data_IF_716761745284
#
_entry.id   IF_716761745284
#
_cell.length_a   1.000
_cell.length_b   1.000
_cell.length_c   1.000
_cell.angle_alpha   90.00
_cell.angle_beta   90.00
_cell.angle_gamma   90.00
#
_symmetry.space_group_name_H-M   'P 1'
#
loop_
_entity.id
_entity.type
_entity.pdbx_description
1 polymer ?
#
# COMPACT_ATOMS: atom_id res chain seq x y z
N UNK A 1 50.78 31.11 -1.63
CA UNK A 1 50.58 31.39 -0.42
C UNK A 1 50.56 29.81 -0.01
N UNK A 2 50.85 29.32 0.92
CA UNK A 2 50.62 28.21 0.96
C UNK A 2 49.60 27.86 1.89
N UNK A 3 48.02 27.53 2.29
CA UNK A 3 47.79 26.91 3.30
C UNK A 3 47.29 25.70 3.08
N UNK A 4 47.72 24.71 3.97
CA UNK A 4 47.91 23.18 4.68
C UNK A 4 46.75 23.31 5.84
N UNK A 5 45.57 22.65 5.50
CA UNK A 5 44.98 22.05 7.24
C UNK A 5 44.48 20.51 6.59
N UNK A 6 45.14 19.97 7.31
CA UNK A 6 45.28 18.31 7.57
C UNK A 6 43.57 18.15 7.94
N UNK A 7 43.33 16.96 7.77
CA UNK A 7 43.02 15.69 8.39
C UNK A 7 41.58 15.72 9.17
N UNK A 8 40.57 15.05 8.87
CA UNK A 8 39.89 14.28 9.88
C UNK A 8 39.59 12.80 9.02
N UNK A 9 40.08 11.79 9.13
CA UNK A 9 40.10 10.39 9.01
C UNK A 9 39.66 10.40 10.46
N UNK A 10 38.63 9.73 10.25
CA UNK A 10 38.08 8.87 11.69
C UNK A 10 37.19 7.78 11.57
N UNK A 11 38.58 6.71 12.02
CA UNK A 11 38.37 5.47 12.14
C UNK A 11 37.12 4.65 13.08
N UNK A 12 37.07 3.60 12.51
CA UNK A 12 36.02 2.61 13.02
C UNK A 12 36.24 2.52 14.76
N UNK A 13 35.09 2.55 15.43
CA UNK A 13 35.25 2.51 16.79
C UNK A 13 34.09 1.01 16.94
N UNK A 14 34.70 -0.03 17.20
CA UNK A 14 34.03 -1.44 17.61
C UNK A 14 33.96 -1.31 19.12
N UNK A 15 32.69 -1.38 19.63
CA UNK A 15 32.78 -1.10 21.25
C UNK A 15 32.35 -2.20 21.31
N UNK A 16 33.09 -3.37 21.40
CA UNK A 16 33.42 -4.78 22.30
C UNK A 16 31.92 -4.67 23.13
N UNK A 17 30.95 -4.93 23.96
CA UNK A 17 30.25 -5.33 24.94
C UNK A 17 30.83 -6.52 25.49
N UNK A 18 31.56 -6.21 25.81
CA UNK A 18 31.66 -8.02 26.98
C UNK A 18 30.71 -8.13 28.01
N UNK A 19 29.79 -8.91 27.56
CA UNK A 19 28.96 -9.44 28.74
C UNK A 19 29.07 -10.86 29.48
N UNK A 20 30.15 -9.99 30.92
CA UNK A 20 30.33 -11.51 31.90
C UNK A 20 29.31 -12.61 31.98
N UNK A 21 30.06 -14.08 32.21
CA UNK A 21 29.07 -14.81 32.19
C UNK A 21 28.76 -15.15 33.42
N UNK A 22 27.59 -15.04 34.09
CA UNK A 22 27.21 -15.64 35.19
C UNK A 22 25.63 -16.22 34.73
N UNK A 23 24.85 -17.06 35.35
CA UNK A 23 23.73 -17.26 35.45
C UNK A 23 23.04 -18.18 34.85
N UNK A 24 23.66 -19.44 33.91
CA UNK A 24 22.87 -20.98 33.46
C UNK A 24 22.60 -21.48 34.66
N UNK A 25 21.29 -21.44 35.06
CA UNK A 25 20.42 -22.86 35.88
C UNK A 25 19.78 -22.13 36.77
N UNK A 26 18.43 -22.97 36.49
CA UNK A 26 16.73 -22.21 37.17
C UNK A 26 16.12 -21.45 36.54
N UNK A 27 15.35 -21.86 35.52
CA UNK A 27 13.96 -22.37 35.37
C UNK A 27 13.82 -22.79 33.90
N UNK A 28 13.78 -24.16 34.44
CA UNK A 28 13.54 -25.18 33.60
C UNK A 28 12.60 -25.97 33.99
N UNK A 29 11.32 -25.85 34.31
CA UNK A 29 10.19 -26.60 34.56
C UNK A 29 8.84 -26.18 35.00
N UNK A 30 7.97 -25.80 33.99
CA UNK A 30 6.80 -26.10 33.71
C UNK A 30 6.56 -25.60 32.22
N UNK A 31 7.31 -26.45 31.51
CA UNK A 31 6.53 -26.40 30.06
C UNK A 31 6.37 -28.49 29.84
N UNK A 32 4.62 -29.33 30.58
CA UNK A 32 4.65 -29.97 29.95
C UNK A 32 2.83 -29.95 30.37
N UNK A 33 2.50 -30.01 29.58
CA UNK A 33 0.80 -30.50 29.75
C UNK A 33 -0.14 -29.59 29.51
N UNK A 34 -0.27 -28.82 28.71
CA UNK A 34 -2.35 -28.65 27.84
C UNK A 34 -2.13 -29.15 26.06
N UNK A 35 -2.07 -30.17 26.03
CA UNK A 35 -2.21 -30.70 24.87
C UNK A 35 -3.46 -30.45 24.65
N UNK A 36 -3.95 -28.99 24.01
CA UNK A 36 -5.38 -29.10 23.36
C UNK A 36 -5.09 -29.18 21.88
N UNK A 37 -5.06 -30.36 21.19
CA UNK A 37 -4.86 -30.41 19.88
C UNK A 37 -6.39 -29.35 18.80
N UNK A 38 -5.85 -28.22 19.31
CA UNK A 38 -6.71 -27.53 18.27
C UNK A 38 -6.51 -27.59 16.82
N UNK A 39 -7.06 -28.45 16.22
CA UNK A 39 -7.25 -29.01 15.22
C UNK A 39 -7.99 -27.63 13.84
N UNK A 40 -7.65 -26.98 13.19
CA UNK A 40 -7.95 -26.26 12.14
C UNK A 40 -9.37 -26.49 11.52
N UNK A 41 -9.91 -27.60 11.38
CA UNK A 41 -11.20 -27.86 11.11
C UNK A 41 -12.32 -27.51 12.11
N UNK A 42 -11.75 -27.38 13.52
CA UNK A 42 -12.86 -27.07 14.52
C UNK A 42 -12.99 -25.53 14.51
N UNK A 43 -12.31 -24.86 13.96
CA UNK A 43 -12.75 -23.47 14.32
C UNK A 43 -13.44 -22.67 13.20
N UNK A 44 -13.37 -23.56 11.70
CA UNK A 44 -13.94 -23.60 10.85
C UNK A 44 -15.58 -24.13 10.88
N UNK A 45 -15.43 -25.17 11.47
CA UNK A 45 -16.85 -26.03 11.41
C UNK A 45 -17.39 -25.69 12.82
N UNK A 46 -16.92 -24.40 13.48
CA UNK A 46 -17.55 -23.79 14.90
C UNK A 46 -17.90 -22.38 14.61
N UNK A 47 -17.26 -21.47 13.48
CA UNK A 47 -17.97 -20.62 12.36
C UNK A 47 -18.92 -21.40 11.89
N UNK A 48 -18.76 -21.77 10.99
CA UNK A 48 -19.91 -22.68 10.18
C UNK A 48 -20.99 -22.66 11.17
N UNK A 49 -20.98 -23.36 12.02
CA UNK A 49 -22.44 -23.50 13.07
C UNK A 49 -22.98 -22.71 13.58
N UNK A 50 -22.17 -21.43 13.99
CA UNK A 50 -22.57 -20.06 14.35
C UNK A 50 -23.38 -19.24 13.29
N UNK A 51 -23.08 -19.59 12.09
CA UNK A 51 -23.56 -19.12 11.06
C UNK A 51 -25.12 -19.87 10.73
N UNK A 52 -24.96 -21.13 10.84
CA UNK A 52 -25.71 -21.82 10.22
C UNK A 52 -27.27 -22.04 11.53
N UNK A 53 -26.78 -22.22 12.74
CA UNK A 53 -27.56 -22.60 13.92
C UNK A 53 -27.67 -20.86 14.66
N UNK A 54 -27.98 -19.97 14.59
CA UNK A 54 -28.30 -19.09 14.61
C UNK A 54 -29.17 -18.53 13.25
N UNK A 55 -30.04 -19.32 13.23
CA UNK A 55 -31.57 -19.24 12.06
C UNK A 55 -31.81 -18.08 12.60
N UNK A 56 -31.95 -17.21 11.17
CA UNK A 56 -33.14 -16.25 10.74
C UNK A 56 -33.97 -16.42 11.63
N UNK A 57 -34.59 -15.87 12.08
CA UNK A 57 -35.96 -15.88 12.82
C UNK A 57 -37.12 -16.41 11.86
N UNK A 58 -37.23 -17.50 11.76
CA UNK A 58 -39.03 -18.12 10.91
C UNK A 58 -39.92 -17.34 12.29
N UNK A 59 -40.02 -16.14 11.78
CA UNK A 59 -41.12 -15.96 12.79
C UNK A 59 -41.92 -14.68 11.57
N UNK A 60 -42.58 -15.53 10.97
CA UNK A 60 -43.94 -14.42 10.45
C UNK A 60 -44.44 -13.42 11.40
N UNK A 61 -43.83 -12.15 11.84
CA UNK A 61 -44.27 -11.11 12.41
C UNK A 61 -45.06 -9.96 11.39
N UNK A 62 -46.07 -10.01 10.82
CA UNK A 62 -46.70 -8.87 10.40
C UNK A 62 -46.35 -7.57 10.77
N UNK A 63 -45.28 -7.08 11.13
CA UNK A 63 -45.42 -5.46 10.70
C UNK A 63 -45.24 -4.81 9.41
N UNK A 64 -46.50 -4.16 10.03
CA UNK A 64 -46.91 -3.41 8.12
C UNK A 64 -45.89 -2.36 8.01
N UNK A 65 -44.62 -2.43 7.62
CA UNK A 65 -44.03 -1.18 7.16
C UNK A 65 -43.96 -1.94 5.47
N UNK A 66 -44.70 -1.51 4.68
CA UNK A 66 -44.36 -1.48 3.47
C UNK A 66 -43.31 -0.98 2.69
N UNK A 67 -41.49 -1.32 3.30
CA UNK A 67 -40.62 -0.52 2.53
C UNK A 67 -40.63 -1.37 0.95
N UNK A 68 -41.52 -0.52 0.30
CA UNK A 68 -41.09 -0.18 -1.51
C UNK A 68 -39.78 -0.35 -1.43
N UNK A 69 -38.87 -1.58 -1.28
CA UNK A 69 -37.67 -1.95 -1.18
C UNK A 69 -37.48 -2.11 -2.75
N UNK A 70 -36.65 -1.10 -3.59
CA UNK A 70 -36.17 -1.78 -5.19
C UNK A 70 -35.49 -2.22 -5.42
N UNK A 71 -35.28 -2.92 -6.34
CA UNK A 71 -35.00 -4.36 -6.59
C UNK A 71 -33.11 -4.31 -6.48
N UNK A 72 -32.93 -3.18 -6.43
CA UNK A 72 -31.39 -2.69 -5.88
C UNK A 72 -30.65 -2.98 -5.05
N UNK A 73 -31.82 -3.12 -3.85
CA UNK A 73 -30.99 -3.35 -2.38
C UNK A 73 -31.23 -4.62 -1.95
N UNK A 74 -31.76 -5.58 -2.71
CA UNK A 74 -31.76 -7.27 -3.04
C UNK A 74 -30.64 -7.53 -4.01
N UNK A 75 -29.93 -6.16 -4.81
CA UNK A 75 -28.74 -6.70 -5.73
C UNK A 75 -27.90 -6.17 -4.74
N UNK A 76 -27.52 -5.31 -3.95
CA UNK A 76 -26.68 -4.92 -2.98
C UNK A 76 -26.33 -5.77 -1.69
N UNK A 77 -27.29 -6.79 -1.77
CA UNK A 77 -27.54 -7.58 -0.16
C UNK A 77 -26.49 -9.16 -1.17
N UNK A 78 -27.10 -9.24 -2.70
CA UNK A 78 -26.84 -9.91 -3.17
C UNK A 78 -24.81 -10.16 -3.69
N UNK A 79 -24.84 -9.03 -3.71
CA UNK A 79 -23.25 -8.28 -3.83
C UNK A 79 -22.52 -8.95 -2.88
N UNK A 80 -22.54 -8.47 -2.12
CA UNK A 80 -22.27 -8.65 0.13
C UNK A 80 -22.16 -9.98 -0.56
N UNK A 81 -22.94 -11.00 -0.04
CA UNK A 81 -23.23 -12.45 -0.28
C UNK A 81 -22.22 -12.99 -1.12
N UNK A 82 -22.30 -12.26 -2.52
CA UNK A 82 -21.28 -12.89 -3.42
C UNK A 82 -19.74 -12.36 -3.17
N UNK A 83 -19.40 -11.16 -2.59
CA UNK A 83 -18.15 -11.28 -2.21
C UNK A 83 -17.95 -12.21 -0.85
N UNK A 84 -18.28 -12.27 -0.17
CA UNK A 84 -17.85 -13.27 1.04
C UNK A 84 -17.85 -14.56 0.52
N UNK A 85 -18.30 -14.67 -0.62
CA UNK A 85 -17.98 -16.31 -1.39
C UNK A 85 -16.97 -15.96 -2.23
N UNK A 86 -16.78 -15.07 -3.01
CA UNK A 86 -15.76 -15.22 -3.35
C UNK A 86 -14.14 -15.12 -2.24
N UNK A 87 -14.33 -14.41 -1.19
CA UNK A 87 -12.93 -14.51 -0.57
C UNK A 87 -12.70 -15.95 -0.14
N UNK A 88 -13.95 -16.59 0.54
CA UNK A 88 -13.56 -18.05 0.84
C UNK A 88 -13.32 -18.56 -0.23
N UNK A 89 -13.53 -18.60 -1.56
CA UNK A 89 -13.07 -19.10 -2.39
C UNK A 89 -11.83 -18.90 -2.85
N UNK A 90 -11.42 -17.68 -2.51
CA UNK A 90 -9.91 -17.15 -2.84
C UNK A 90 -8.92 -17.82 -2.07
N UNK A 91 -9.67 -17.72 -0.68
CA UNK A 91 -8.70 -18.62 0.44
C UNK A 91 -8.69 -20.31 0.76
N UNK A 92 -9.64 -20.85 -0.45
CA UNK A 92 -9.98 -21.70 -0.56
C UNK A 92 -8.91 -22.54 -1.79
N UNK A 93 -9.08 -21.80 -2.80
CA UNK A 93 -8.05 -21.76 -3.77
C UNK A 93 -6.81 -21.82 -3.23
N UNK A 94 -6.54 -20.91 -2.69
CA UNK A 94 -4.71 -20.72 -2.40
C UNK A 94 -4.34 -21.62 -1.28
N UNK A 95 -5.41 -22.03 -0.35
CA UNK A 95 -4.56 -23.40 0.33
C UNK A 95 -4.86 -24.45 -0.51
N UNK A 96 -5.47 -24.95 -1.55
CA UNK A 96 -5.70 -25.78 -2.99
C UNK A 96 -4.74 -26.15 -3.83
N UNK A 97 -3.94 -24.93 -3.81
CA UNK A 97 -2.91 -24.86 -4.37
C UNK A 97 -1.65 -25.00 -4.18
N UNK A 98 -1.57 -24.54 -2.51
CA UNK A 98 -0.40 -25.29 -1.85
C UNK A 98 -0.68 -26.75 -1.41
N UNK A 99 -1.63 -27.46 -1.63
CA UNK A 99 -1.92 -28.57 -1.25
C UNK A 99 -2.00 -29.49 -2.62
N UNK A 100 -1.91 -28.81 -3.98
CA UNK A 100 -1.53 -29.54 -5.52
C UNK A 100 0.10 -29.34 -5.74
N UNK A 101 0.26 -28.99 -5.16
CA UNK A 101 2.12 -29.18 -5.26
C UNK A 101 2.88 -30.11 -5.67
N UNK A 102 1.95 -31.64 -5.35
CA UNK A 102 1.99 -32.82 -5.89
C UNK A 102 1.52 -33.31 -7.03
N UNK A 103 1.87 -33.51 -8.27
CA UNK A 103 1.57 -33.85 -9.48
C UNK A 103 1.57 -33.57 -10.60
N UNK A 104 2.89 -33.89 -11.71
CA UNK A 104 3.90 -34.07 -12.58
C UNK A 104 3.59 -33.17 -13.72
N UNK A 105 2.56 -34.04 -14.05
CA UNK A 105 1.69 -34.30 -15.64
C UNK A 105 0.81 -32.78 -15.25
N UNK A 106 0.90 -32.23 -16.69
CA UNK A 106 0.17 -30.89 -17.30
C UNK A 106 0.08 -29.00 -16.56
N UNK A 107 1.98 -29.20 -16.39
CA UNK A 107 1.78 -27.68 -15.84
C UNK A 107 1.76 -26.30 -17.08
N UNK A 108 1.25 -26.50 -18.37
CA UNK A 108 1.02 -25.21 -19.23
C UNK A 108 -0.58 -25.35 -18.93
N UNK A 109 -1.17 -26.31 -19.28
CA UNK A 109 -2.85 -26.23 -18.88
C UNK A 109 -2.75 -25.64 -17.50
N UNK A 110 -2.22 -25.95 -16.35
CA UNK A 110 -2.25 -25.66 -15.05
C UNK A 110 -2.15 -24.55 -14.87
N UNK A 111 -0.76 -23.67 -15.64
CA UNK A 111 -0.43 -22.22 -15.27
C UNK A 111 -1.74 -21.12 -16.36
N UNK A 112 -2.22 -22.29 -17.70
CA UNK A 112 -3.13 -21.09 -18.57
C UNK A 112 -4.49 -21.11 -17.89
N UNK A 113 -4.85 -22.19 -16.89
CA UNK A 113 -6.48 -21.99 -16.06
C UNK A 113 -5.93 -21.39 -14.56
N UNK A 114 -4.65 -21.06 -14.03
CA UNK A 114 -4.24 -20.23 -13.33
C UNK A 114 -4.55 -18.83 -13.48
N UNK A 115 -3.56 -18.28 -14.64
CA UNK A 115 -3.71 -17.17 -15.50
C UNK A 115 -4.69 -16.54 -15.61
N UNK A 116 -5.71 -17.50 -15.84
CA UNK A 116 -7.11 -17.19 -16.40
C UNK A 116 -7.72 -16.84 -15.39
N UNK A 117 -7.80 -17.54 -14.35
CA UNK A 117 -8.72 -17.46 -12.71
C UNK A 117 -7.81 -16.32 -11.99
N UNK A 118 -6.77 -15.94 -11.77
CA UNK A 118 -6.48 -14.94 -11.41
C UNK A 118 -6.77 -13.46 -12.13
N UNK A 119 -6.25 -13.43 -13.24
CA UNK A 119 -7.17 -12.26 -13.74
C UNK A 119 -8.48 -12.10 -13.93
N UNK A 120 -9.46 -13.06 -13.99
CA UNK A 120 -11.09 -12.82 -13.62
C UNK A 120 -10.74 -12.68 -12.17
N UNK A 121 -10.38 -13.44 -11.18
CA UNK A 121 -10.47 -12.91 -9.36
C UNK A 121 -9.99 -11.65 -9.52
N UNK A 122 -9.09 -10.63 -9.58
CA UNK A 122 -8.55 -9.46 -9.68
C UNK A 122 -9.68 -8.65 -9.98
N UNK A 123 -10.22 -8.62 -11.29
CA UNK A 123 -10.80 -8.12 -11.83
C UNK A 123 -12.57 -8.13 -10.95
N UNK A 124 -12.91 -9.62 -10.98
CA UNK A 124 -14.20 -9.12 -9.79
C UNK A 124 -14.49 -8.60 -8.39
N UNK A 125 -12.92 -9.14 -7.96
CA UNK A 125 -12.83 -8.50 -6.48
C UNK A 125 -13.04 -6.64 -6.97
N UNK A 126 -12.09 -6.37 -7.57
CA UNK A 126 -11.95 -5.07 -7.89
C UNK A 126 -13.99 -4.36 -7.95
N UNK A 127 -14.44 -5.07 -9.04
CA UNK A 127 -15.58 -4.66 -9.48
C UNK A 127 -16.62 -4.96 -8.39
N UNK A 128 -16.59 -5.89 -7.38
CA UNK A 128 -17.37 -5.92 -6.27
C UNK A 128 -17.18 -4.35 -4.85
N UNK A 129 -15.75 -3.69 -5.19
CA UNK A 129 -15.42 -2.92 -4.14
C UNK A 129 -16.39 -1.58 -4.68
N UNK A 130 -16.62 -1.67 -5.70
CA UNK A 130 -17.77 -0.19 -6.70
C UNK A 130 -18.47 0.08 -6.06
N UNK A 131 -18.23 2.04 -5.77
CA UNK A 131 -19.81 2.39 -5.05
C UNK A 131 -21.12 2.29 -6.00
N UNK A 132 -22.39 2.38 -4.76
CA UNK A 132 -23.62 1.91 -6.02
C UNK A 132 -23.44 3.41 -5.78
N UNK A 133 -25.35 4.02 -6.11
CA UNK A 133 -26.11 5.63 -6.02
C UNK A 133 -25.78 6.33 -4.76
N UNK A 134 -24.99 7.71 -4.73
CA UNK A 134 -24.96 8.38 -3.88
C UNK A 134 -26.32 8.69 -2.49
N UNK A 135 -27.39 8.77 -3.26
CA UNK A 135 -28.78 8.91 -2.83
C UNK A 135 -29.10 7.48 -1.70
N UNK A 136 -28.71 6.97 -2.13
CA UNK A 136 -29.18 5.31 -1.67
C UNK A 136 -28.23 5.32 -0.03
N UNK A 137 -27.08 5.70 -0.43
CA UNK A 137 -25.71 5.97 1.09
C UNK A 137 -26.57 7.16 2.09
N UNK A 138 -27.09 7.99 1.21
CA UNK A 138 -27.93 9.21 2.12
C UNK A 138 -28.68 8.51 2.44
N UNK A 139 -29.95 7.90 1.97
CA UNK A 139 -31.01 7.49 2.79
C UNK A 139 -30.59 6.25 3.59
N UNK A 140 -29.49 5.27 3.53
CA UNK A 140 -29.05 4.58 4.65
C UNK A 140 -28.59 4.77 5.72
N UNK A 141 -27.81 5.96 5.32
CA UNK A 141 -27.36 6.76 6.51
C UNK A 141 -28.22 7.74 7.57
N UNK A 142 -29.14 7.97 7.12
CA UNK A 142 -30.51 8.95 7.39
C UNK A 142 -31.00 7.69 8.47
N UNK A 143 -30.88 6.01 8.30
CA UNK A 143 -31.20 5.20 9.52
C UNK A 143 -30.13 4.25 10.42
N UNK A 144 -30.04 4.49 11.35
CA UNK A 144 -29.51 3.40 12.20
C UNK A 144 -28.97 2.50 12.17
N UNK A 145 -29.69 1.51 11.32
CA UNK A 145 -29.87 0.14 10.75
C UNK A 145 -28.61 0.22 9.48
N UNK A 146 -29.06 0.76 8.89
CA UNK A 146 -28.76 1.65 7.44
C UNK A 146 -27.15 2.06 7.76
N UNK A 147 -26.90 2.42 8.64
CA UNK A 147 -25.66 3.03 8.85
C UNK A 147 -24.40 2.14 9.67
N UNK A 148 -25.39 1.04 10.79
CA UNK A 148 -24.57 -0.14 10.49
C UNK A 148 -24.29 -0.96 9.86
N UNK A 149 -25.08 -0.96 8.47
CA UNK A 149 -24.57 -1.59 7.52
C UNK A 149 -23.68 -1.56 6.48
N UNK A 150 -23.42 0.28 6.35
CA UNK A 150 -22.97 0.77 5.58
C UNK A 150 -20.98 0.86 6.53
N UNK A 151 -21.10 0.76 7.50
CA UNK A 151 -20.14 0.36 8.07
C UNK A 151 -19.36 -0.74 7.89
N UNK A 152 -20.15 -1.78 8.19
CA UNK A 152 -20.20 -3.26 7.64
C UNK A 152 -19.42 -3.07 5.73
N UNK A 153 -20.01 -2.67 4.92
CA UNK A 153 -20.03 -2.75 3.62
C UNK A 153 -18.31 -2.22 3.63
N UNK A 154 -18.10 -1.16 4.06
CA UNK A 154 -16.80 -0.24 3.97
C UNK A 154 -15.30 -0.88 4.37
N UNK A 155 -16.20 -1.76 5.53
CA UNK A 155 -15.07 -2.71 5.91
C UNK A 155 -14.63 -3.98 4.99
N UNK A 156 -15.90 -4.62 4.58
CA UNK A 156 -15.82 -5.80 3.51
C UNK A 156 -15.01 -5.52 2.32
N UNK A 157 -15.17 -3.89 1.93
CA UNK A 157 -14.80 -3.05 0.93
C UNK A 157 -12.98 -2.88 1.46
N UNK A 158 -12.71 -2.34 2.39
CA UNK A 158 -11.12 -2.37 2.93
C UNK A 158 -10.70 -3.86 2.35
N UNK A 159 -11.44 -5.33 3.33
CA UNK A 159 -10.72 -6.30 3.64
C UNK A 159 -10.43 -6.75 1.89
N UNK A 160 -11.33 -6.59 0.97
CA UNK A 160 -11.00 -7.32 -0.13
C UNK A 160 -10.08 -6.14 -1.29
N UNK A 161 -9.31 -4.77 -0.97
CA UNK A 161 -8.44 -4.46 -1.47
C UNK A 161 -7.47 -4.95 -1.07
N UNK A 162 -7.22 -5.13 0.40
CA UNK A 162 -6.10 -5.42 1.03
C UNK A 162 -5.72 -7.09 0.49
N UNK A 163 -7.03 -7.69 0.32
CA UNK A 163 -6.68 -9.36 -0.73
C UNK A 163 -6.33 -9.32 -2.03
N UNK A 164 -6.76 -8.22 -2.75
CA UNK A 164 -6.59 -8.05 -3.59
C UNK A 164 -5.26 -7.51 -3.94
N UNK A 165 -4.62 -6.50 -3.06
CA UNK A 165 -3.39 -6.18 -3.00
C UNK A 165 -2.49 -7.55 -2.50
N UNK A 166 -2.83 -8.15 -1.82
CA UNK A 166 -1.92 -10.05 -1.62
C UNK A 166 -1.47 -10.62 -2.66
N UNK A 167 -3.10 -10.86 -3.69
CA UNK A 167 -3.00 -11.13 -5.10
C UNK A 167 -1.66 -10.58 -6.09
N UNK A 168 -2.59 -8.94 -6.13
CA UNK A 168 -1.17 -8.61 -7.34
C UNK A 168 0.13 -8.79 -6.57
N UNK A 169 0.76 -8.44 -5.41
CA UNK A 169 2.06 -8.38 -5.12
C UNK A 169 2.40 -9.98 -5.37
N UNK A 170 1.88 -10.87 -5.07
CA UNK A 170 2.20 -12.18 -4.86
C UNK A 170 2.41 -13.41 -6.74
N UNK A 171 1.66 -12.56 -7.36
CA UNK A 171 1.17 -13.01 -8.47
C UNK A 171 2.51 -12.35 -9.74
N UNK A 172 3.10 -13.38 -10.70
CA UNK A 172 3.74 -12.66 -11.59
C UNK A 172 2.93 -11.57 -12.50
N UNK A 173 3.28 -10.71 -13.52
CA UNK A 173 2.44 -10.07 -14.53
C UNK A 173 1.54 -10.80 -15.53
N UNK A 174 2.48 -12.11 -16.27
CA UNK A 174 1.49 -13.02 -16.72
C UNK A 174 0.34 -13.81 -16.08
N UNK A 175 0.59 -13.81 -14.88
CA UNK A 175 -0.27 -14.58 -13.89
C UNK A 175 -1.83 -13.89 -14.25
N UNK A 176 -1.07 -12.12 -13.70
CA UNK A 176 -2.38 -11.10 -13.71
C UNK A 176 -2.97 -11.01 -14.88
N UNK A 177 -2.80 -11.37 -16.31
CA UNK A 177 -3.38 -11.39 -17.35
C UNK A 177 -2.86 -10.20 -18.55
N UNK A 178 -1.20 -10.14 -17.93
CA UNK A 178 0.09 -9.02 -18.73
C UNK A 178 -0.23 -7.85 -18.40
N UNK A 179 0.54 -6.64 -18.70
CA UNK A 179 0.51 -5.15 -18.90
C UNK A 179 -0.81 -4.52 -19.17
N UNK A 180 -1.06 -4.88 -20.07
CA UNK A 180 -2.50 -4.71 -20.57
C UNK A 180 -3.84 -4.49 -19.56
N UNK A 181 -3.71 -6.07 -18.82
CA UNK A 181 -4.71 -6.46 -17.66
C UNK A 181 -5.02 -5.43 -16.56
N UNK A 182 -3.07 -5.24 -16.13
CA UNK A 182 -2.62 -4.14 -14.96
C UNK A 182 -2.70 -3.02 -15.50
N UNK A 183 -2.90 -2.51 -16.29
CA UNK A 183 -3.46 -0.92 -17.10
C UNK A 183 -4.53 -0.60 -17.02
N UNK A 184 -5.80 -1.70 -16.94
CA UNK A 184 -6.76 -1.81 -17.04
C UNK A 184 -7.37 -1.82 -15.58
N UNK A 185 -6.68 -2.48 -14.86
CA UNK A 185 -6.86 -2.46 -13.07
C UNK A 185 -6.20 -1.17 -12.35
N UNK A 186 -5.47 -0.66 -12.92
CA UNK A 186 -4.23 0.86 -12.17
C UNK A 186 -5.84 1.34 -13.01
N UNK A 187 -6.21 1.95 -14.07
CA UNK A 187 -7.19 3.05 -14.40
C UNK A 187 -8.78 2.57 -13.44
N UNK A 188 -9.05 1.49 -13.41
CA UNK A 188 -10.07 1.35 -12.09
C UNK A 188 -10.37 1.20 -11.13
N UNK A 189 -9.08 1.07 -10.64
CA UNK A 189 -8.80 1.48 -9.68
C UNK A 189 -8.84 3.00 -8.73
N UNK A 190 -8.12 3.79 -10.05
CA UNK A 190 -7.61 5.13 -9.54
C UNK A 190 -8.87 5.84 -10.11
N UNK A 191 -9.54 5.77 -10.66
CA UNK A 191 -10.91 6.24 -10.60
C UNK A 191 -11.85 5.78 -9.46
N UNK A 192 -11.76 4.43 -8.64
CA UNK A 192 -12.72 3.92 -7.79
C UNK A 192 -11.73 5.58 -6.03
N UNK A 193 -10.47 5.33 -6.51
CA UNK A 193 -10.21 5.94 -5.41
C UNK A 193 -9.92 7.71 -5.53
N UNK A 194 -10.01 8.23 -6.18
CA UNK A 194 -9.73 9.73 -6.09
C UNK A 194 -10.68 10.07 -7.42
N UNK A 195 -11.18 9.70 -8.43
CA UNK A 195 -12.11 10.42 -9.07
C UNK A 195 -13.44 10.46 -8.17
N UNK A 196 -13.77 9.26 -7.63
CA UNK A 196 -15.22 9.25 -6.90
C UNK A 196 -15.46 10.25 -5.22
N UNK A 197 -16.06 10.98 -5.05
CA UNK A 197 -15.97 11.13 -3.99
C UNK A 197 -16.16 10.26 -2.72
N UNK A 198 -15.95 9.82 -2.30
CA UNK A 198 -15.64 8.16 -1.34
C UNK A 198 -16.17 8.78 0.15
N UNK A 199 -15.92 9.71 0.31
CA UNK A 199 -16.63 10.28 1.72
C UNK A 199 -18.27 10.29 1.70
N UNK A 200 -18.87 10.10 0.67
CA UNK A 200 -20.16 9.83 0.58
C UNK A 200 -20.57 8.04 1.18
N UNK A 201 -19.37 7.40 0.67
CA UNK A 201 -19.73 6.09 0.19
C UNK A 201 -18.70 5.14 1.58
N UNK A 202 -17.75 5.36 1.98
CA UNK A 202 -17.04 5.07 3.25
C UNK A 202 -17.11 5.54 4.31
N UNK A 203 -17.24 4.69 5.55
CA UNK A 203 -17.27 5.64 7.09
C UNK A 203 -16.04 5.46 7.60
N UNK A 204 -14.82 4.73 7.01
CA UNK A 204 -13.19 4.64 7.48
C UNK A 204 -12.48 5.22 6.08
N UNK A 205 -12.81 6.35 5.74
CA UNK A 205 -11.86 6.54 4.25
C UNK A 205 -10.36 6.64 4.80
N UNK A 206 -9.78 6.23 6.06
CA UNK A 206 -8.37 6.26 5.83
C UNK A 206 -8.21 4.77 5.63
N UNK A 207 -8.73 3.84 6.19
CA UNK A 207 -8.23 2.29 5.73
C UNK A 207 -8.52 2.04 4.66
N UNK A 208 -9.58 2.52 3.81
CA UNK A 208 -10.35 2.36 2.45
C UNK A 208 -9.12 2.98 1.62
N UNK A 209 -8.64 3.50 1.67
CA UNK A 209 -7.64 4.88 0.71
C UNK A 209 -6.31 4.06 1.13
N UNK A 210 -5.79 3.98 2.53
CA UNK A 210 -4.34 2.85 2.50
C UNK A 210 -4.47 1.80 1.84
N UNK A 211 -5.77 1.01 1.55
CA UNK A 211 -6.08 -0.10 1.41
C UNK A 211 -5.99 -0.11 -0.08
N UNK A 212 -6.53 0.79 -0.88
CA UNK A 212 -6.54 1.07 -2.00
C UNK A 212 -5.44 1.21 -2.64
N UNK A 213 -4.54 2.28 -2.01
CA UNK A 213 -3.15 2.85 -2.33
C UNK A 213 -1.86 1.83 -2.38
N UNK A 214 -2.37 0.96 -1.15
CA UNK A 214 -1.63 -0.21 -1.54
C UNK A 214 -1.41 -1.43 -2.67
N UNK A 215 -2.89 -1.86 -3.47
CA UNK A 215 -3.10 -2.10 -4.56
C UNK A 215 -2.37 -1.65 -5.59
N UNK A 216 -2.30 -0.08 -5.77
CA UNK A 216 -2.07 1.03 -6.51
C UNK A 216 -0.55 0.96 -6.77
N UNK A 217 0.14 0.54 -5.18
CA UNK A 217 1.41 0.49 -5.44
C UNK A 217 2.49 -0.59 -5.66
N UNK A 218 1.36 -1.48 -5.80
CA UNK A 218 1.80 -3.28 -6.46
C UNK A 218 1.88 -3.09 -7.61
N UNK A 219 0.74 -2.75 -8.34
CA UNK A 219 0.82 -2.44 -9.44
C UNK A 219 2.11 -1.56 -10.41
N UNK A 220 2.12 -0.71 -9.58
CA UNK A 220 3.15 0.45 -9.90
C UNK A 220 4.54 -0.22 -10.27
N UNK A 221 4.77 -1.22 -9.37
CA UNK A 221 6.15 -1.92 -9.01
C UNK A 221 6.39 -3.03 -9.86
N UNK A 222 5.38 -3.80 -10.70
CA UNK A 222 5.30 -4.59 -11.23
C UNK A 222 5.39 -3.83 -12.60
N UNK A 223 4.70 -2.76 -12.71
CA UNK A 223 4.92 -1.82 -14.15
C UNK A 223 6.04 -0.97 -14.11
N UNK A 224 7.04 -0.89 -13.22
CA UNK A 224 8.51 -0.35 -13.42
C UNK A 224 9.09 -0.71 -13.86
N UNK A 225 9.30 -2.59 -14.22
CA UNK A 225 10.15 -3.29 -14.93
C UNK A 225 9.92 -3.71 -16.71
N UNK A 226 8.57 -2.74 -17.05
CA UNK A 226 7.89 -2.02 -18.11
C UNK A 226 8.48 -1.22 -18.68
N UNK A 227 8.84 -1.16 -20.20
CA UNK A 227 9.92 0.42 -21.29
C UNK A 227 9.35 1.33 -20.71
N UNK A 228 7.81 1.08 -21.31
CA UNK A 228 6.74 2.27 -21.24
C UNK A 228 5.06 1.99 -20.54
N UNK A 229 4.57 2.32 -19.35
CA UNK A 229 3.51 2.12 -18.90
C UNK A 229 2.33 2.88 -19.55
N UNK A 230 1.86 3.00 -20.61
CA UNK A 230 1.12 3.74 -21.42
C UNK A 230 -0.13 4.50 -20.01
N UNK A 231 -0.61 3.51 -19.22
CA UNK A 231 -1.48 4.14 -18.40
C UNK A 231 -1.78 5.15 -17.81
N UNK A 232 -0.42 5.46 -17.75
CA UNK A 232 0.18 6.49 -16.60
C UNK A 232 0.14 7.93 -17.44
N UNK A 233 -0.84 8.68 -17.19
CA UNK A 233 -1.30 9.97 -17.49
C UNK A 233 -0.78 11.13 -16.84
N UNK A 234 -0.49 12.49 -17.33
CA UNK A 234 -0.04 13.64 -16.46
C UNK A 234 -1.15 14.27 -15.68
N UNK A 235 -2.52 13.15 -16.07
CA UNK A 235 -3.53 14.02 -14.90
C UNK A 235 -3.38 12.78 -13.82
N UNK A 236 -3.02 12.00 -14.12
CA UNK A 236 -2.95 10.93 -12.52
C UNK A 236 -1.86 11.01 -12.15
N UNK A 237 -0.44 11.82 -12.54
CA UNK A 237 0.39 12.65 -12.23
C UNK A 237 0.04 13.15 -11.30
N UNK A 238 -0.80 14.99 -11.41
CA UNK A 238 -0.65 15.93 -10.92
C UNK A 238 -2.13 15.56 -9.79
N UNK A 239 -3.40 14.42 -9.84
CA UNK A 239 -4.26 13.77 -8.75
C UNK A 239 -3.03 13.15 -7.66
N UNK A 240 -2.77 12.49 -7.96
CA UNK A 240 -1.55 11.98 -6.71
C UNK A 240 -0.56 12.72 -6.11
N UNK A 241 -0.16 13.68 -6.79
CA UNK A 241 1.03 15.14 -5.84
C UNK A 241 -0.12 15.76 -4.96
N UNK A 242 -1.47 16.12 -5.83
CA UNK A 242 -2.35 16.88 -4.94
C UNK A 242 -2.87 15.90 -3.48
N UNK A 243 -2.84 14.55 -3.79
CA UNK A 243 -3.37 13.63 -3.07
C UNK A 243 -2.09 13.58 -1.92
N UNK A 244 -1.38 13.24 -2.31
CA UNK A 244 0.19 13.05 -1.85
C UNK A 244 0.22 14.36 -0.37
N UNK A 245 0.12 15.85 -0.96
CA UNK A 245 -0.08 16.85 -0.32
C UNK A 245 -0.72 16.75 0.57
N UNK A 246 -2.27 16.91 0.29
CA UNK A 246 -3.35 16.93 1.09
C UNK A 246 -3.94 16.07 2.47
N UNK A 247 -3.52 14.26 2.11
CA UNK A 247 -4.05 13.13 2.62
C UNK A 247 -3.44 13.58 4.02
N UNK A 248 -4.12 13.39 5.43
CA UNK A 248 -3.99 13.17 6.61
C UNK A 248 -3.33 11.32 6.81
N UNK A 249 -3.49 10.90 5.81
CA UNK A 249 -3.32 9.08 6.25
C UNK A 249 -1.87 9.07 5.61
N UNK A 250 -0.86 9.07 7.15
CA UNK A 250 0.42 8.73 6.80
C UNK A 250 0.75 7.63 5.83
N UNK A 251 0.06 6.33 6.81
CA UNK A 251 0.47 4.87 5.92
C UNK A 251 -0.22 5.07 4.49
N UNK A 252 -1.18 5.36 4.01
CA UNK A 252 -1.34 5.89 2.28
C UNK A 252 -0.60 7.18 1.70
N UNK A 253 -0.10 8.14 2.43
CA UNK A 253 1.09 8.61 1.88
C UNK A 253 2.54 8.19 1.47
N UNK A 254 3.22 7.51 2.52
CA UNK A 254 4.33 6.71 2.16
C UNK A 254 3.91 5.12 1.10
N UNK A 255 3.40 5.26 0.81
CA UNK A 255 2.79 4.27 -0.22
C UNK A 255 2.41 4.96 -1.56
N UNK A 256 1.99 6.50 -1.53
CA UNK A 256 1.93 7.65 -2.47
C UNK A 256 3.35 8.10 -2.90
N UNK A 257 3.99 8.15 -1.87
CA UNK A 257 5.14 8.81 -2.36
C UNK A 257 6.26 7.87 -2.92
N UNK A 258 6.49 6.59 -2.70
CA UNK A 258 6.76 5.07 -3.45
C UNK A 258 6.13 5.22 -5.10
N UNK A 259 5.42 5.47 -4.99
CA UNK A 259 4.18 5.94 -6.34
C UNK A 259 4.74 6.66 -7.41
N UNK A 260 5.17 8.11 -6.67
CA UNK A 260 5.42 8.68 -7.32
C UNK A 260 6.91 8.94 -7.31
N UNK A 261 8.11 7.99 -6.55
CA UNK A 261 9.10 7.92 -6.73
C UNK A 261 9.42 6.93 -8.00
N UNK A 262 8.42 6.39 -8.01
CA UNK A 262 8.98 5.14 -9.43
C UNK A 262 8.32 5.72 -10.75
N UNK A 263 7.23 6.70 -10.80
CA UNK A 263 6.62 7.43 -11.82
C UNK A 263 7.99 8.68 -12.27
N UNK A 264 8.53 9.34 -11.13
CA UNK A 264 9.75 10.01 -11.53
C UNK A 264 10.80 9.46 -12.02
N UNK A 265 11.33 8.26 -11.60
CA UNK A 265 12.32 7.21 -12.32
C UNK A 265 12.18 7.21 -13.88
N UNK A 266 10.97 7.30 -13.87
CA UNK A 266 10.80 6.83 -15.43
C UNK A 266 10.47 7.88 -16.02
N UNK A 267 9.65 8.95 -15.54
CA UNK A 267 9.78 10.46 -16.01
C UNK A 267 11.21 11.35 -16.60
N UNK A 268 12.12 10.59 -15.39
CA UNK A 268 13.44 11.08 -15.86
C UNK A 268 14.24 10.83 -17.06
N UNK A 269 14.02 9.39 -17.35
CA UNK A 269 14.16 8.65 -18.68
C UNK A 269 14.04 9.96 -19.79
N UNK A 270 12.65 10.19 -19.72
CA UNK A 270 11.77 10.67 -21.09
C UNK A 270 12.22 11.75 -21.23
N UNK A 271 11.93 12.39 -22.81
CA UNK A 271 12.27 13.85 -23.28
C UNK A 271 10.40 14.55 -22.69
N UNK A 272 10.73 15.50 -22.68
CA UNK A 272 9.12 16.36 -22.63
C UNK A 272 8.30 16.23 -21.09
N UNK A 273 9.32 15.93 -19.83
CA UNK A 273 8.52 15.08 -18.79
C UNK A 273 9.12 16.21 -17.45
N UNK A 274 9.46 17.73 -17.95
CA UNK A 274 9.91 18.43 -17.13
C UNK A 274 8.80 19.40 -15.80
N UNK A 275 7.82 19.39 -16.18
CA UNK A 275 6.56 19.70 -15.72
C UNK A 275 6.54 18.88 -15.04
N UNK A 276 6.34 17.45 -15.50
CA UNK A 276 6.17 16.15 -14.26
C UNK A 276 7.19 16.18 -13.20
N UNK A 277 8.75 16.49 -13.98
CA UNK A 277 9.17 16.03 -12.78
C UNK A 277 9.02 17.54 -11.59
N UNK A 278 8.83 18.74 -11.98
CA UNK A 278 8.92 19.91 -10.85
C UNK A 278 7.87 19.64 -10.39
N UNK A 279 6.56 18.98 -10.86
CA UNK A 279 5.37 18.71 -9.92
C UNK A 279 5.73 17.86 -9.03
N UNK A 280 6.70 16.64 -8.82
CA UNK A 280 7.12 15.96 -8.30
C UNK A 280 8.15 16.33 -7.36
N UNK A 281 9.14 16.93 -7.58
CA UNK A 281 10.16 17.75 -6.83
C UNK A 281 9.34 19.07 -5.90
N UNK A 282 8.24 19.81 -6.20
CA UNK A 282 7.58 20.79 -5.10
C UNK A 282 7.30 19.28 -4.17
N UNK A 283 6.20 18.57 -4.23
CA UNK A 283 5.37 17.28 -3.39
C UNK A 283 6.54 16.83 -2.75
N UNK A 284 7.45 16.24 -2.68
CA UNK A 284 8.83 15.68 -2.21
C UNK A 284 9.51 16.89 -1.10
N UNK A 285 9.92 18.17 -2.19
CA UNK A 285 10.79 18.88 -1.03
C UNK A 285 9.76 18.98 -0.08
N UNK A 286 8.26 19.24 -0.19
CA UNK A 286 7.28 20.04 0.92
C UNK A 286 7.26 19.33 2.12
N UNK A 287 7.05 17.65 1.39
CA UNK A 287 7.23 16.55 2.68
C UNK A 287 8.55 16.53 3.49
N UNK A 288 9.64 16.94 2.94
CA UNK A 288 10.68 16.91 3.56
C UNK A 288 11.14 18.44 4.66
N UNK A 289 10.64 18.92 4.04
CA UNK A 289 11.05 20.35 5.20
C UNK A 289 10.01 20.65 5.58
N UNK A 290 8.72 20.15 5.75
CA UNK A 290 7.38 19.71 6.93
C UNK A 290 7.76 19.20 8.09
N UNK A 291 6.52 19.20 8.79
CA UNK A 291 6.67 18.86 10.28
C UNK A 291 5.99 17.64 9.83
N UNK A 292 6.54 16.28 9.53
CA UNK A 292 6.45 15.27 9.10
C UNK A 292 7.64 14.11 9.86
N UNK A 293 7.09 12.70 10.33
CA UNK A 293 7.64 11.85 10.58
C UNK A 293 8.60 11.80 10.11
N UNK A 294 9.66 11.05 10.75
CA UNK A 294 11.06 11.14 9.75
C UNK A 294 11.05 9.46 9.27
N UNK A 295 10.01 8.98 9.73
CA UNK A 295 9.84 7.88 8.49
C UNK A 295 9.27 8.12 7.13
N UNK A 296 8.09 9.18 7.19
CA UNK A 296 7.77 9.97 5.96
C UNK A 296 9.13 10.90 5.27
N UNK A 297 9.62 11.44 5.64
CA UNK A 297 10.76 11.94 5.58
C UNK A 297 11.82 11.14 4.74
N UNK A 298 12.05 10.08 5.30
CA UNK A 298 13.05 9.05 4.69
C UNK A 298 12.63 8.48 3.40
N UNK A 299 10.80 7.97 3.36
CA UNK A 299 10.24 7.88 1.87
C UNK A 299 10.17 8.81 1.06
N UNK A 300 10.43 10.01 1.04
CA UNK A 300 10.26 11.45 0.24
C UNK A 300 11.83 11.67 -0.09
N UNK A 301 12.67 11.14 1.07
CA UNK A 301 14.06 11.02 0.07
C UNK A 301 14.45 10.15 -0.80
N UNK A 302 14.15 8.72 -0.23
CA UNK A 302 13.94 7.34 -1.63
C UNK A 302 13.88 8.24 -2.65
N UNK A 303 12.88 8.67 -3.01
CA UNK A 303 11.19 9.17 -4.28
C UNK A 303 12.56 9.92 -4.56
N UNK A 304 13.38 11.10 -3.72
CA UNK A 304 14.18 11.96 -4.31
C UNK A 304 15.14 11.37 -5.27
N UNK A 305 16.09 10.47 -4.33
CA UNK A 305 17.28 9.62 -5.22
C UNK A 305 17.18 8.79 -6.45
N UNK A 306 15.66 8.17 -6.42
CA UNK A 306 15.14 7.43 -7.62
C UNK A 306 14.85 8.46 -8.76
N UNK A 307 13.78 9.42 -8.27
CA UNK A 307 13.84 10.52 -9.68
C UNK A 307 14.93 11.60 -10.09
N UNK A 308 15.55 12.13 -9.19
CA UNK A 308 16.66 13.05 -9.89
C UNK A 308 18.02 12.49 -9.27
N UNK A 309 18.46 11.45 -9.79
CA UNK A 309 19.56 10.41 -10.00
C UNK A 309 20.61 11.14 -10.72
N UNK A 310 20.24 11.49 -11.98
CA UNK A 310 21.25 11.85 -13.19
C UNK A 310 20.51 12.37 -14.20
N UNK A 311 20.82 13.15 -14.55
CA UNK A 311 20.17 13.47 -15.74
C UNK A 311 19.97 14.54 -16.18
N UNK A 312 20.03 15.59 -17.11
CA UNK A 312 20.24 17.38 -17.48
C UNK A 312 18.80 18.12 -17.33
N UNK A 313 17.89 17.11 -17.27
CA UNK A 313 16.57 16.87 -17.34
C UNK A 313 15.83 17.00 -15.63
N UNK A 314 16.38 16.49 -15.18
CA UNK A 314 16.30 16.32 -13.78
C UNK A 314 16.72 17.00 -12.78
N UNK A 315 17.88 17.53 -13.23
CA UNK A 315 18.94 18.61 -12.91
C UNK A 315 18.34 20.18 -13.25
N UNK A 316 17.53 20.47 -14.38
CA UNK A 316 16.91 21.71 -14.38
C UNK A 316 15.57 21.24 -13.68
N UNK A 317 15.10 20.30 -13.64
CA UNK A 317 13.45 20.20 -12.25
C UNK A 317 13.91 20.28 -11.25
N UNK A 318 15.04 20.04 -10.26
CA UNK A 318 15.76 20.09 -9.10
C UNK A 318 15.95 21.60 -8.82
N UNK A 319 16.81 22.24 -9.78
CA UNK A 319 16.46 23.41 -9.67
C UNK A 319 16.00 24.72 -9.63
N UNK A 320 14.79 24.60 -10.79
CA UNK A 320 13.74 25.18 -10.72
C UNK A 320 12.83 25.18 -9.33
N UNK A 321 12.92 23.99 -8.68
CA UNK A 321 11.89 23.79 -6.98
C UNK A 321 12.76 24.07 -6.13
N UNK A 322 14.61 24.48 -5.91
CA UNK A 322 14.90 24.40 -5.10
C UNK A 322 15.27 23.33 -4.43
N UNK A 323 15.24 22.22 -4.97
CA UNK A 323 15.55 20.75 -4.27
C UNK A 323 16.74 21.05 -3.25
N UNK A 324 17.94 21.24 -3.65
CA UNK A 324 19.54 21.20 -3.09
C UNK A 324 20.13 21.39 -2.05
N UNK A 325 19.17 22.95 -2.11
CA UNK A 325 19.25 24.17 -0.75
C UNK A 325 18.65 23.41 0.46
N UNK A 326 17.51 22.61 0.15
CA UNK A 326 16.47 22.31 0.87
C UNK A 326 17.40 20.81 1.53
N UNK A 327 17.93 20.12 0.52
CA UNK A 327 18.23 19.05 0.81
C UNK A 327 19.80 19.47 1.84
N UNK A 328 20.46 20.00 1.53
CA UNK A 328 21.66 20.29 2.29
C UNK A 328 21.37 20.99 3.92
N UNK A 329 20.25 22.07 4.00
CA UNK A 329 19.91 22.26 5.06
C UNK A 329 19.07 21.53 5.83
N UNK A 330 18.82 20.24 5.36
CA UNK A 330 18.10 18.85 5.86
C UNK A 330 18.55 18.36 7.14
N UNK A 331 19.96 18.02 6.29
CA UNK A 331 21.51 17.42 6.73
C UNK A 331 21.33 17.45 8.41
N UNK A 332 21.77 18.55 8.69
CA UNK A 332 21.81 18.60 10.45
C UNK A 332 20.37 18.76 11.18
N UNK A 333 19.33 18.77 10.66
CA UNK A 333 18.53 18.98 11.45
C UNK A 333 17.85 17.59 11.32
N UNK A 334 17.73 16.54 10.21
CA UNK A 334 17.62 14.76 10.19
C UNK A 334 18.60 14.64 11.35
N UNK A 335 19.90 14.68 11.77
CA UNK A 335 21.21 13.98 12.09
C UNK A 335 19.97 14.72 13.81
N UNK A 336 19.74 15.94 14.03
CA UNK A 336 19.56 16.24 15.23
C UNK A 336 17.99 15.22 15.77
N UNK A 337 17.13 15.26 15.03
CA UNK A 337 15.80 14.48 15.06
C UNK A 337 16.33 13.04 15.11
N UNK A 338 16.94 12.35 14.16
CA UNK A 338 17.14 11.05 14.85
C UNK A 338 18.21 10.58 15.91
N UNK A 339 18.49 11.47 16.43
CA UNK A 339 19.29 11.19 17.64
C UNK A 339 18.11 11.64 19.08
N UNK A 340 17.39 12.41 18.81
CA UNK A 340 16.27 12.85 19.86
C UNK A 340 15.05 11.53 20.35
N UNK A 341 14.85 11.12 18.64
CA UNK A 341 13.42 10.32 18.55
C UNK A 341 14.05 9.02 18.89
N UNK A 342 15.23 8.55 18.42
CA UNK A 342 15.83 7.40 18.52
C UNK A 342 15.22 5.84 19.22
N UNK A 343 14.84 6.31 20.88
CA UNK A 343 13.67 5.77 21.23
C UNK A 343 12.12 5.28 20.68
N UNK A 344 11.84 6.23 19.57
CA UNK A 344 10.51 6.18 19.40
C UNK A 344 10.63 5.38 17.71
N UNK A 345 12.05 5.41 17.18
CA UNK A 345 11.85 5.26 15.87
C UNK A 345 11.69 3.29 15.43
N UNK A 346 11.68 2.47 16.50
CA UNK A 346 11.66 1.40 17.00
C UNK A 346 12.06 0.85 15.41
N UNK A 347 11.56 -0.26 14.62
CA UNK A 347 11.80 -1.15 13.58
C UNK A 347 12.06 -0.12 12.06
N UNK A 348 11.71 1.57 12.51
CA UNK A 348 11.36 2.13 10.84
C UNK A 348 13.73 2.78 11.35
N UNK A 349 14.42 2.24 12.18
CA UNK A 349 15.84 3.37 12.63
C UNK A 349 16.57 2.97 11.57
N UNK A 350 16.98 1.38 10.66
CA UNK A 350 17.42 1.21 10.16
C UNK A 350 17.13 2.22 8.51
N UNK A 351 16.13 2.29 7.94
CA UNK A 351 15.79 2.73 7.16
C UNK A 351 16.34 3.82 7.31
N UNK A 352 15.50 4.79 7.98
CA UNK A 352 16.06 6.08 8.38
C UNK A 352 17.49 6.67 8.52
N UNK A 353 18.27 5.50 8.73
CA UNK A 353 19.60 6.09 9.34
C UNK A 353 20.36 5.75 7.56
N UNK A 354 19.75 4.58 6.84
CA UNK A 354 19.83 4.58 5.56
C UNK A 354 19.96 5.57 4.96
N UNK A 355 17.99 6.72 4.58
CA UNK A 355 18.25 7.53 4.02
C UNK A 355 19.39 8.83 4.60
N UNK A 356 19.44 8.80 5.65
CA UNK A 356 20.50 10.53 6.50
C UNK A 356 21.99 9.71 5.74
N UNK A 357 22.35 8.09 5.75
CA UNK A 357 23.78 8.24 4.89
C UNK A 357 23.63 8.59 3.65
N UNK A 358 22.43 8.03 2.76
CA UNK A 358 22.45 8.48 1.17
C UNK A 358 22.24 10.06 1.06
N UNK A 359 21.79 10.58 1.85
CA UNK A 359 21.84 11.82 1.49
C UNK A 359 22.93 12.50 1.46
N UNK A 360 23.81 12.36 2.30
CA UNK A 360 25.06 12.53 2.09
C UNK A 360 25.74 12.62 1.20
N UNK A 361 25.41 11.36 0.58
CA UNK A 361 25.92 10.85 -0.46
C UNK A 361 25.38 11.83 -2.16
N UNK A 362 24.27 11.80 -1.59
CA UNK A 362 23.52 12.10 -3.29
C UNK A 362 23.94 13.87 -3.19
N UNK A 363 24.08 14.61 -1.72
CA UNK A 363 24.24 15.57 -1.91
C UNK A 363 25.69 16.15 -2.64
N UNK A 364 27.17 15.39 -1.76
CA UNK A 364 28.45 14.87 -2.59
C UNK A 364 28.62 15.06 -4.78
N UNK A 365 27.38 13.81 -4.70
CA UNK A 365 27.57 13.40 -6.02
C UNK A 365 26.74 14.70 -6.92
N UNK A 366 25.71 15.45 -5.74
CA UNK A 366 25.35 16.17 -6.89
C UNK A 366 26.15 17.68 -7.45
N UNK A 367 26.96 17.92 -6.34
CA UNK A 367 27.73 18.87 -6.34
C UNK A 367 29.16 18.93 -7.05
N UNK A 368 29.37 17.41 -7.74
CA UNK A 368 30.32 17.19 -8.43
C UNK A 368 30.41 17.48 -10.27
N UNK A 369 28.58 17.54 -10.35
CA UNK A 369 27.94 18.40 -11.25
C UNK A 369 27.81 17.39 -12.48
N UNK A 370 27.31 15.89 -12.02
CA UNK A 370 26.48 14.99 -12.60
C UNK A 370 24.71 15.02 -12.16
#
# INVERSE_FOLDING_TARGET
>A
MIYDSNDDEWEDVDDCISLDSADEEEVLQEAAQYDVDMNSESLSTEMINAIVTQGVPKRNVYLGIKFSVNTEFWSSLTRLGNIMKTIIITEVLHNKEKKLALDQSDTKLKTIVSCSLAEVISHQVLSKCSFGEATMYEALSAHADGEKLLHILSTVQARALICLNNIVSALDTDLLGGDEALGQLWNSLFSLTFTTDTKVFVSREEDFLEAATGVLRSIMDKMSSVKEPQCITTEHVTTLCRITADTSCEAAKVKLLSILGIIGKMAGKKDNTLEVLKSLGVVFRDIIVGDHSLWLISEALDAVFDTFADGPLVNTAADSVGLMPNLVELVPVLKSRIKTERRTLGDHFPVIDAARVNLTRFIKYKFKGH
#
